data_IF_220542012923
#
_entry.id   IF_220542012923
#
_cell.length_a   1.000
_cell.length_b   1.000
_cell.length_c   1.000
_cell.angle_alpha   90.00
_cell.angle_beta   90.00
_cell.angle_gamma   90.00
#
_symmetry.space_group_name_H-M   'P 1'
#
loop_
_entity.id
_entity.type
_entity.pdbx_description
1 polymer ?
#
# COMPACT_ATOMS: atom_id res chain seq x y z
N UNK A 1 26.40 -6.21 13.70
CA UNK A 1 26.75 -6.78 12.25
C UNK A 1 27.37 -8.83 12.53
N UNK A 2 27.59 -9.15 13.86
CA UNK A 2 28.07 -10.27 13.53
C UNK A 2 26.78 -11.14 12.98
N UNK A 3 25.53 -10.91 13.34
CA UNK A 3 24.49 -11.88 12.65
C UNK A 3 24.61 -11.94 10.94
N UNK A 4 24.61 -10.66 10.39
CA UNK A 4 24.90 -10.95 9.57
C UNK A 4 26.00 -11.36 8.35
N UNK A 5 27.30 -11.09 9.21
CA UNK A 5 28.26 -12.02 8.72
C UNK A 5 27.81 -13.43 8.69
N UNK A 6 27.56 -14.02 10.24
CA UNK A 6 26.90 -15.63 10.14
C UNK A 6 26.21 -15.77 9.49
N UNK A 7 25.10 -15.16 9.26
CA UNK A 7 24.43 -15.79 7.94
C UNK A 7 25.08 -15.61 6.48
N UNK A 8 25.99 -14.77 6.27
CA UNK A 8 26.73 -14.65 4.70
C UNK A 8 27.77 -15.95 4.91
N UNK A 9 28.27 -16.35 6.00
CA UNK A 9 29.44 -17.56 6.13
C UNK A 9 28.26 -18.80 5.86
N UNK A 10 27.03 -19.05 6.05
CA UNK A 10 25.98 -20.25 5.89
C UNK A 10 25.34 -20.15 4.69
N UNK A 11 25.22 -19.12 3.76
CA UNK A 11 24.84 -18.81 2.59
C UNK A 11 25.09 -20.20 1.39
N UNK A 12 26.77 -20.43 1.28
CA UNK A 12 26.69 -21.95 0.31
C UNK A 12 25.94 -23.02 0.56
N UNK A 13 26.17 -23.11 1.85
CA UNK A 13 25.73 -24.72 2.04
C UNK A 13 23.81 -24.37 1.80
N UNK A 14 22.95 -23.13 2.59
CA UNK A 14 21.88 -23.20 2.62
C UNK A 14 21.04 -23.32 1.22
N UNK A 15 21.98 -22.52 0.34
CA UNK A 15 21.22 -22.69 -0.98
C UNK A 15 20.86 -23.97 -1.60
N UNK A 16 21.51 -24.95 -1.18
CA UNK A 16 20.87 -26.25 -2.28
C UNK A 16 20.35 -27.28 -0.70
N UNK A 17 19.70 -26.50 0.28
CA UNK A 17 18.54 -27.11 1.21
C UNK A 17 17.18 -26.12 0.83
N UNK A 18 16.37 -27.59 0.78
CA UNK A 18 15.09 -27.55 0.90
C UNK A 18 14.46 -27.68 1.52
N UNK A 19 13.42 -27.41 2.29
CA UNK A 19 12.19 -27.34 3.16
C UNK A 19 11.50 -28.73 2.63
N UNK A 20 10.38 -29.42 3.84
CA UNK A 20 9.44 -30.20 3.67
C UNK A 20 8.74 -30.01 2.51
N UNK A 21 8.25 -28.94 2.36
CA UNK A 21 7.23 -28.53 0.93
C UNK A 21 8.21 -27.87 -0.22
N UNK A 22 9.17 -28.94 -0.54
CA UNK A 22 10.33 -28.54 -1.34
C UNK A 22 10.78 -26.72 -1.65
N UNK A 23 10.40 -25.82 -0.58
CA UNK A 23 10.56 -24.63 -0.77
C UNK A 23 12.15 -23.92 -0.79
N UNK A 24 13.02 -23.61 -1.44
CA UNK A 24 14.08 -22.88 -1.29
C UNK A 24 13.89 -21.53 -0.80
N UNK A 25 15.52 -21.03 -0.15
CA UNK A 25 15.73 -20.01 0.70
C UNK A 25 14.91 -18.90 0.35
N UNK A 26 15.03 -18.57 -1.32
CA UNK A 26 13.90 -17.14 -1.26
C UNK A 26 12.71 -17.47 -1.56
N UNK A 27 12.42 -18.70 -1.94
CA UNK A 27 10.60 -19.12 -1.55
C UNK A 27 9.91 -18.55 -0.17
N UNK A 28 10.85 -19.48 1.16
CA UNK A 28 10.45 -19.45 1.94
C UNK A 28 10.62 -17.58 2.75
N UNK A 29 11.48 -16.73 2.56
CA UNK A 29 12.33 -15.72 2.75
C UNK A 29 10.57 -14.72 1.90
N UNK A 30 10.31 -14.99 0.81
CA UNK A 30 9.00 -14.34 0.34
C UNK A 30 7.90 -14.29 1.11
N UNK A 31 8.08 -15.94 0.93
CA UNK A 31 6.52 -16.69 1.91
C UNK A 31 6.09 -15.97 3.59
N UNK A 32 7.42 -15.90 4.31
CA UNK A 32 7.70 -15.04 5.40
C UNK A 32 8.10 -13.52 5.36
N UNK A 33 7.92 -12.69 3.80
CA UNK A 33 7.85 -11.68 3.67
C UNK A 33 8.89 -10.97 4.52
N UNK A 34 10.31 -11.39 4.43
CA UNK A 34 11.57 -11.37 5.09
C UNK A 34 12.44 -10.69 4.58
N UNK A 35 12.22 -9.16 4.15
CA UNK A 35 13.14 -8.33 3.33
C UNK A 35 14.72 -8.77 3.74
N UNK A 36 15.18 -8.07 4.31
CA UNK A 36 16.74 -8.10 4.73
C UNK A 36 17.31 -9.62 4.32
N UNK A 37 16.57 -10.93 4.36
CA UNK A 37 17.12 -12.21 3.70
C UNK A 37 16.88 -12.08 2.29
N UNK A 38 16.81 -11.34 1.57
CA UNK A 38 15.74 -11.36 0.20
C UNK A 38 16.85 -10.29 0.17
N UNK A 39 17.06 -9.03 0.53
CA UNK A 39 18.25 -8.13 0.31
C UNK A 39 19.84 -8.89 0.31
N UNK A 40 20.09 -9.38 1.53
CA UNK A 40 20.89 -10.40 1.24
C UNK A 40 21.71 -11.17 -0.16
N UNK A 41 20.40 -11.99 -0.17
CA UNK A 41 20.63 -12.99 -1.20
C UNK A 41 20.51 -12.60 -2.65
N UNK A 42 20.11 -11.23 -2.74
CA UNK A 42 19.67 -10.40 -4.02
C UNK A 42 21.71 -9.56 -3.99
N UNK A 43 22.13 -9.29 -3.09
CA UNK A 43 23.54 -8.97 -2.99
C UNK A 43 24.95 -9.56 -2.85
N UNK A 44 24.73 -10.75 -2.91
CA UNK A 44 26.05 -12.03 -2.39
C UNK A 44 25.79 -12.82 -3.55
N UNK A 45 24.44 -13.51 -4.21
CA UNK A 45 24.38 -14.36 -4.85
C UNK A 45 24.85 -13.83 -6.71
N UNK A 46 25.76 -14.59 -7.15
CA UNK A 46 25.67 -14.47 -8.63
C UNK A 46 23.99 -14.37 -9.36
N UNK A 47 23.94 -13.52 -10.59
CA UNK A 47 22.48 -13.32 -11.18
C UNK A 47 22.37 -14.83 -11.22
N UNK A 48 23.04 -15.89 -11.75
CA UNK A 48 22.73 -16.58 -12.70
C UNK A 48 22.41 -17.81 -11.50
N UNK A 49 23.15 -17.96 -10.08
CA UNK A 49 22.20 -19.30 -8.75
C UNK A 49 20.62 -18.30 -8.17
N UNK A 50 21.11 -16.95 -8.29
CA UNK A 50 19.42 -16.02 -7.82
C UNK A 50 18.90 -16.53 -9.59
N UNK A 51 18.58 -16.70 -10.26
CA UNK A 51 17.95 -16.52 -11.66
C UNK A 51 17.31 -18.39 -11.00
N UNK A 52 18.32 -19.50 -10.62
CA UNK A 52 17.64 -20.87 -10.54
C UNK A 52 17.07 -20.90 -9.29
N UNK A 53 17.26 -20.01 -8.52
CA UNK A 53 16.11 -20.04 -7.36
C UNK A 53 14.82 -19.52 -7.48
N UNK A 54 14.84 -18.53 -8.49
CA UNK A 54 13.90 -17.50 -8.99
C UNK A 54 13.09 -19.11 -9.62
N UNK A 55 13.28 -19.45 -10.81
CA UNK A 55 12.79 -20.53 -11.63
C UNK A 55 12.15 -21.69 -10.94
N UNK A 56 12.72 -22.14 -9.91
CA UNK A 56 12.46 -23.30 -9.01
C UNK A 56 10.71 -23.47 -8.45
N UNK A 57 10.31 -24.45 -8.52
CA UNK A 57 9.06 -24.49 -7.70
C UNK A 57 8.51 -25.30 -6.78
N UNK A 58 8.28 -25.07 -5.65
CA UNK A 58 7.60 -25.36 -4.28
C UNK A 58 6.65 -27.05 -4.89
N UNK A 59 6.56 -27.54 -4.03
CA UNK A 59 5.51 -29.02 -3.81
C UNK A 59 4.07 -28.68 -4.69
N UNK A 60 3.61 -27.62 -4.62
CA UNK A 60 2.39 -27.19 -5.73
C UNK A 60 2.70 -26.32 -6.76
N UNK A 61 3.27 -26.60 -7.13
CA UNK A 61 4.16 -25.67 -8.76
C UNK A 61 4.10 -24.27 -8.64
N UNK A 62 3.90 -23.76 -7.08
CA UNK A 62 4.02 -22.33 -6.93
C UNK A 62 5.22 -21.80 -7.31
N UNK A 63 5.19 -20.46 -8.23
CA UNK A 63 6.22 -19.78 -8.71
C UNK A 63 6.41 -19.08 -7.33
N UNK A 64 7.46 -17.99 -7.13
CA UNK A 64 8.16 -17.44 -6.15
C UNK A 64 6.60 -16.15 -6.06
N UNK A 65 6.07 -15.56 -7.31
CA UNK A 65 5.56 -14.91 -7.38
C UNK A 65 3.92 -15.39 -6.77
N UNK A 66 3.46 -16.61 -6.69
CA UNK A 66 2.40 -17.00 -6.39
C UNK A 66 2.56 -17.22 -5.07
N UNK A 67 3.85 -17.15 -4.57
CA UNK A 67 4.03 -17.29 -3.12
C UNK A 67 4.00 -15.46 -2.43
N UNK A 68 4.13 -14.51 -3.12
CA UNK A 68 4.38 -13.13 -3.05
C UNK A 68 2.53 -12.86 -2.85
N UNK A 69 1.74 -13.77 -3.94
CA UNK A 69 0.50 -12.90 -3.66
C UNK A 69 -0.21 -13.39 -2.67
N UNK A 70 0.41 -14.88 -1.97
CA UNK A 70 -0.40 -15.90 -1.00
C UNK A 70 0.26 -14.66 0.48
N UNK A 71 -1.03 -14.40 1.64
CA UNK A 71 -0.89 -13.25 2.29
C UNK A 71 -1.19 -13.83 3.85
N UNK A 72 -1.79 -15.23 3.68
CA UNK A 72 -1.98 -16.20 5.02
C UNK A 72 -1.29 -16.36 5.74
N UNK A 73 0.30 -16.17 5.54
CA UNK A 73 1.25 -16.62 7.11
C UNK A 73 1.71 -14.93 7.63
N UNK A 74 0.93 -14.02 7.31
CA UNK A 74 1.59 -12.25 7.48
C UNK A 74 -0.02 -12.00 7.95
N UNK A 75 -1.11 -12.20 8.46
CA UNK A 75 -2.10 -11.54 9.04
C UNK A 75 -1.89 -11.58 10.22
N UNK A 76 -0.62 -11.89 10.70
CA UNK A 76 -0.29 -11.24 12.56
C UNK A 76 0.72 -10.03 12.66
N UNK A 77 1.49 -9.86 11.50
CA UNK A 77 2.16 -8.78 11.54
C UNK A 77 2.22 -7.65 11.27
N UNK A 78 0.93 -6.82 10.81
CA UNK A 78 0.65 -5.76 10.33
C UNK A 78 -0.95 -5.10 11.18
N UNK A 79 -1.05 -6.39 12.15
CA UNK A 79 -2.40 -5.68 13.05
C UNK A 79 -2.54 -4.60 13.66
N UNK A 80 -1.42 -3.43 13.54
CA UNK A 80 -1.51 -2.61 14.06
C UNK A 80 -1.96 -1.28 12.71
N UNK A 81 -2.15 -1.04 11.36
CA UNK A 81 -1.96 -1.16 10.40
C UNK A 81 -3.77 -0.91 10.00
N UNK A 82 -3.85 -0.17 9.43
CA UNK A 82 -6.12 -0.24 9.24
C UNK A 82 -5.72 -0.86 7.84
N UNK A 83 -6.88 -1.78 7.85
CA UNK A 83 -6.88 -2.71 6.45
C UNK A 83 -6.76 -1.92 5.21
N UNK A 84 -6.99 -0.62 5.16
CA UNK A 84 -6.42 0.07 3.71
C UNK A 84 -4.81 0.15 3.68
N UNK A 85 -4.53 0.34 4.75
CA UNK A 85 -2.83 0.04 4.78
C UNK A 85 -1.90 -1.17 4.62
N UNK A 86 -2.80 -1.94 4.67
CA UNK A 86 -2.44 -3.68 4.82
C UNK A 86 -2.61 -3.70 3.28
N UNK A 87 -3.63 -3.37 2.52
CA UNK A 87 -3.61 -3.51 1.26
C UNK A 87 -2.79 -3.11 0.53
N UNK A 88 -2.06 -2.08 1.01
CA UNK A 88 -1.22 -1.07 0.24
C UNK A 88 0.49 -1.48 0.48
N UNK A 89 0.44 -1.96 1.50
CA UNK A 89 1.50 -2.79 1.51
C UNK A 89 1.53 -4.37 1.04
N UNK A 90 0.69 -4.81 1.08
CA UNK A 90 0.61 -6.11 0.32
C UNK A 90 0.70 -5.79 -1.31
N UNK A 91 0.01 -4.69 -1.98
CA UNK A 91 0.58 -4.51 -3.55
C UNK A 91 1.91 -3.94 -3.60
N UNK A 92 2.51 -3.26 -2.55
CA UNK A 92 3.82 -2.61 -2.37
C UNK A 92 4.88 -4.03 -2.72
N UNK A 93 4.65 -4.95 -1.71
CA UNK A 93 5.83 -6.31 -1.55
C UNK A 93 5.26 -6.86 -2.53
N UNK A 94 3.92 -6.98 -3.55
CA UNK A 94 4.17 -7.89 -4.74
C UNK A 94 4.86 -7.16 -5.93
N UNK A 95 4.53 -5.95 -5.85
CA UNK A 95 5.38 -5.47 -6.78
C UNK A 95 6.95 -5.42 -6.70
N UNK A 96 7.45 -5.15 -5.57
CA UNK A 96 8.83 -5.73 -5.23
C UNK A 96 9.65 -7.24 -5.72
N UNK A 97 8.62 -7.97 -5.15
CA UNK A 97 8.69 -9.18 -5.84
C UNK A 97 8.76 -9.40 -7.23
N UNK A 98 7.84 -9.07 -7.95
CA UNK A 98 7.75 -8.83 -9.19
C UNK A 98 8.81 -8.27 -10.14
N UNK A 99 9.38 -6.86 -9.56
CA UNK A 99 10.61 -6.68 -9.59
C UNK A 99 11.74 -7.41 -9.70
N UNK A 100 12.12 -8.03 -9.10
CA UNK A 100 13.17 -8.99 -8.54
C UNK A 100 13.24 -10.39 -9.53
N UNK A 101 12.02 -10.57 -10.07
CA UNK A 101 11.82 -12.21 -10.77
C UNK A 101 11.41 -12.09 -12.07
N UNK A 102 11.81 -10.82 -12.48
CA UNK A 102 11.83 -10.20 -14.23
C UNK A 102 10.40 -10.82 -15.22
N UNK A 103 10.22 -10.02 -15.92
CA UNK A 103 9.08 -10.24 -16.67
C UNK A 103 8.43 -11.89 -17.35
N UNK A 104 9.51 -12.28 -17.89
CA UNK A 104 9.81 -13.27 -18.36
C UNK A 104 8.55 -14.69 -18.07
N UNK A 105 8.07 -14.55 -16.66
CA UNK A 105 7.73 -15.68 -15.80
C UNK A 105 6.29 -16.06 -15.73
N UNK A 106 5.78 -15.26 -16.26
CA UNK A 106 4.16 -14.46 -16.09
C UNK A 106 3.13 -15.31 -16.41
N UNK A 107 3.10 -16.49 -17.05
CA UNK A 107 2.02 -17.60 -17.35
C UNK A 107 2.05 -18.90 -16.47
N UNK A 108 2.83 -18.97 -15.87
CA UNK A 108 2.63 -19.93 -15.32
C UNK A 108 1.89 -20.54 -14.21
N UNK A 109 0.68 -21.48 -14.69
CA UNK A 109 -0.45 -21.81 -13.37
C UNK A 109 0.22 -22.55 -12.59
N UNK A 110 -0.26 -22.90 -10.89
CA UNK A 110 0.37 -23.80 -10.14
C UNK A 110 -0.63 -25.28 -10.29
N UNK A 111 -0.53 -26.31 -9.12
CA UNK A 111 -1.25 -27.54 -9.66
C UNK A 111 -2.54 -27.72 -9.54
N UNK A 112 -2.84 -26.44 -8.40
CA UNK A 112 -4.46 -25.79 -8.33
C UNK A 112 -4.81 -25.09 -10.04
N UNK A 113 -4.47 -24.95 -10.88
CA UNK A 113 -4.55 -25.13 -12.38
C UNK A 113 -4.81 -22.86 -12.06
N UNK A 114 -4.17 -22.19 -10.72
CA UNK A 114 -4.34 -21.11 -10.87
C UNK A 114 -2.90 -20.10 -11.46
N UNK A 115 -3.43 -18.71 -11.84
CA UNK A 115 -2.18 -17.96 -11.54
C UNK A 115 -1.81 -17.33 -10.71
N UNK A 116 -0.62 -16.43 -10.56
CA UNK A 116 -0.31 -15.71 -9.45
C UNK A 116 -1.39 -14.97 -9.15
N UNK A 117 -2.09 -14.27 -10.16
CA UNK A 117 -3.75 -13.33 -10.42
C UNK A 117 -4.81 -13.55 -9.26
N UNK A 118 -4.77 -14.77 -10.30
CA UNK A 118 -5.86 -15.67 -9.48
C UNK A 118 -5.77 -15.84 -7.73
N UNK A 119 -4.58 -16.00 -7.03
CA UNK A 119 -4.24 -16.73 -5.79
C UNK A 119 -4.38 -15.32 -5.29
N UNK A 120 -3.95 -14.01 -6.03
CA UNK A 120 -3.91 -12.75 -5.21
C UNK A 120 -5.33 -12.07 -4.94
N UNK A 121 -6.06 -12.31 -5.99
CA UNK A 121 -7.61 -12.15 -5.93
C UNK A 121 -8.53 -12.78 -4.86
N UNK A 122 -8.03 -13.71 -4.62
CA UNK A 122 -8.72 -15.00 -4.05
C UNK A 122 -8.36 -14.44 -2.11
N UNK A 123 -7.07 -13.65 -2.39
CA UNK A 123 -6.70 -13.53 -0.92
C UNK A 123 -7.38 -12.66 -0.61
N UNK A 124 -7.27 -11.43 -1.22
CA UNK A 124 -7.62 -9.91 -0.93
C UNK A 124 -9.11 -9.41 -1.16
N UNK A 125 -9.75 -10.40 -1.92
CA UNK A 125 -11.12 -10.07 -2.02
C UNK A 125 -11.88 -9.24 -1.05
N UNK A 126 -11.87 -9.90 0.49
CA UNK A 126 -12.00 -9.89 1.56
C UNK A 126 -11.26 -8.50 2.18
N UNK A 127 -10.52 -8.30 2.34
CA UNK A 127 -9.23 -6.86 2.54
C UNK A 127 -9.62 -5.28 1.41
N UNK A 128 -10.05 -6.15 0.27
CA UNK A 128 -10.43 -5.42 -0.50
C UNK A 128 -11.99 -4.42 0.00
N UNK A 129 -12.96 -4.92 0.00
CA UNK A 129 -14.24 -4.90 0.40
C UNK A 129 -14.38 -3.95 1.64
N UNK A 130 -13.38 -4.66 3.13
CA UNK A 130 -13.25 -4.22 3.87
C UNK A 130 -12.82 -2.37 4.21
N UNK A 131 -11.53 -2.90 3.21
CA UNK A 131 -10.53 -1.57 3.12
C UNK A 131 -11.58 -0.55 2.26
N UNK A 132 -12.96 -0.92 1.25
CA UNK A 132 -13.35 0.35 0.55
C UNK A 132 -14.84 0.89 1.64
N UNK A 133 -15.15 -0.56 2.55
CA UNK A 133 -15.72 0.14 3.65
C UNK A 133 -15.20 1.45 4.91
N UNK A 134 -14.22 0.95 5.21
CA UNK A 134 -13.37 1.40 6.00
C UNK A 134 -12.65 3.33 5.09
N UNK A 135 -12.52 3.00 4.27
CA UNK A 135 -12.38 4.47 3.15
C UNK A 135 -13.72 5.21 2.91
N UNK A 136 -14.83 4.68 2.92
CA UNK A 136 -16.04 4.97 2.75
C UNK A 136 -16.21 5.77 3.89
N UNK A 137 -16.37 4.97 5.15
CA UNK A 137 -16.93 5.82 6.46
C UNK A 137 -15.63 6.75 6.67
N UNK A 138 -14.48 6.73 6.34
CA UNK A 138 -13.66 7.62 6.61
C UNK A 138 -13.72 8.97 5.97
N UNK A 139 -14.27 9.13 4.77
CA UNK A 139 -14.79 10.06 3.52
C UNK A 139 -15.65 10.45 4.15
N UNK A 140 -16.54 10.16 4.77
CA UNK A 140 -17.70 10.74 5.46
C UNK A 140 -17.49 11.18 6.68
N UNK A 141 -16.83 10.84 7.12
CA UNK A 141 -16.40 11.31 8.57
C UNK A 141 -15.72 12.66 8.37
N UNK A 142 -14.63 12.75 7.45
CA UNK A 142 -14.22 13.79 7.22
C UNK A 142 -14.73 14.96 6.43
N UNK A 143 -15.95 14.53 5.50
CA UNK A 143 -16.86 15.51 4.76
C UNK A 143 -17.93 15.92 5.76
N UNK A 144 -18.03 15.43 6.73
CA UNK A 144 -18.42 15.78 7.85
C UNK A 144 -18.15 17.10 9.16
N UNK A 145 -16.83 16.75 9.12
CA UNK A 145 -16.15 17.41 9.98
C UNK A 145 -15.66 19.01 9.32
N UNK A 146 -15.63 18.78 7.84
CA UNK A 146 -15.30 19.66 7.00
C UNK A 146 -15.93 20.60 7.04
N UNK A 147 -17.23 19.82 6.82
CA UNK A 147 -18.86 20.96 6.65
C UNK A 147 -18.99 21.44 7.83
N UNK A 148 -18.58 21.10 8.92
CA UNK A 148 -18.48 21.71 10.20
C UNK A 148 -17.48 22.45 10.41
N UNK A 149 -16.27 23.00 9.90
CA UNK A 149 -15.38 23.70 10.06
C UNK A 149 -15.32 24.51 8.87
N UNK A 150 -16.29 24.49 7.87
CA UNK A 150 -16.52 25.10 6.75
C UNK A 150 -17.93 26.33 7.43
N UNK A 151 -18.86 25.62 7.84
CA UNK A 151 -20.01 26.50 8.48
C UNK A 151 -19.67 27.70 9.83
N UNK A 152 -18.56 26.88 10.69
CA UNK A 152 -17.97 27.89 11.75
C UNK A 152 -17.28 28.98 10.97
N UNK A 153 -16.43 28.87 9.88
CA UNK A 153 -15.42 29.96 9.35
C UNK A 153 -16.61 30.87 9.07
N UNK A 154 -17.20 30.05 8.08
CA UNK A 154 -18.86 31.21 7.46
C UNK A 154 -19.17 31.81 8.55
N UNK A 155 -19.91 31.41 9.56
CA UNK A 155 -20.66 31.96 10.76
C UNK A 155 -19.65 33.43 11.19
N UNK A 156 -18.67 32.98 11.40
CA UNK A 156 -17.48 33.66 12.08
C UNK A 156 -17.40 34.87 11.32
N UNK A 157 -17.10 34.36 9.43
CA UNK A 157 -16.29 35.86 8.71
C UNK A 157 -17.87 36.58 8.67
N UNK A 158 -19.11 36.01 8.61
CA UNK A 158 -20.50 36.72 8.48
C UNK A 158 -20.61 37.55 9.69
N UNK A 159 -20.17 37.10 10.89
CA UNK A 159 -20.28 37.91 12.26
C UNK A 159 -19.12 38.48 12.60
N UNK A 160 -18.99 39.65 12.22
CA UNK A 160 -17.58 40.42 12.26
C UNK A 160 -17.58 40.59 13.58
N UNK A 161 -16.25 40.10 14.48
CA UNK A 161 -15.86 40.64 15.64
C UNK A 161 -16.26 41.90 16.48
N UNK A 162 -17.09 42.30 17.27
CA UNK A 162 -16.75 43.82 17.45
C UNK A 162 -18.30 44.51 16.86
N UNK A 163 -19.13 43.83 15.89
CA UNK A 163 -19.94 44.42 14.64
C UNK A 163 -18.89 45.44 14.11
N UNK A 164 -20.13 45.93 12.96
CA UNK A 164 -19.60 47.51 12.41
C UNK A 164 -20.34 48.69 12.57
N UNK A 165 -19.38 49.05 12.45
CA UNK A 165 -19.29 51.10 12.71
C UNK A 165 -19.58 51.43 11.01
N UNK A 166 -20.06 51.96 10.79
CA UNK A 166 -20.32 52.82 9.88
C UNK A 166 -19.59 51.93 8.33
N UNK A 167 -19.69 50.96 7.93
CA UNK A 167 -19.59 49.54 7.60
C UNK A 167 -18.22 49.12 7.50
N UNK A 168 -17.12 49.72 8.44
CA UNK A 168 -16.31 49.33 8.70
C UNK A 168 -16.20 48.13 10.19
N UNK A 169 -15.45 47.39 10.40
CA UNK A 169 -14.79 46.67 11.14
C UNK A 169 -14.43 47.15 12.83
N UNK A 170 -15.20 47.18 13.70
CA UNK A 170 -14.90 47.81 14.92
C UNK A 170 -13.64 47.81 15.56
N UNK A 171 -12.70 46.62 15.31
CA UNK A 171 -11.54 45.76 15.79
C UNK A 171 -10.66 45.81 14.58
N UNK A 172 -10.26 46.72 13.14
CA UNK A 172 -10.09 46.50 11.94
C UNK A 172 -8.63 47.29 12.53
N UNK A 173 -7.84 47.88 13.51
CA UNK A 173 -6.71 48.15 14.07
C UNK A 173 -6.18 47.65 14.97
N UNK A 174 -6.98 46.36 15.44
CA UNK A 174 -6.53 45.13 16.30
C UNK A 174 -5.36 44.12 15.51
N UNK A 175 -4.36 44.33 15.90
CA UNK A 175 -3.09 42.85 15.73
C UNK A 175 -4.35 41.63 15.21
N UNK A 176 -4.93 41.10 16.91
CA UNK A 176 -5.89 40.28 16.64
C UNK A 176 -6.82 39.82 15.68
N UNK A 177 -7.19 40.91 14.96
CA UNK A 177 -8.44 40.87 14.18
C UNK A 177 -7.41 40.52 12.79
N UNK A 178 -6.10 41.07 12.56
CA UNK A 178 -5.72 40.84 11.44
C UNK A 178 -5.19 38.99 11.32
N UNK A 179 -4.62 38.74 12.60
CA UNK A 179 -4.67 36.98 12.97
C UNK A 179 -5.15 36.18 12.52
N UNK A 180 -6.37 36.77 13.42
CA UNK A 180 -7.90 35.89 12.65
C UNK A 180 -8.23 36.08 11.41
N UNK A 181 -8.36 36.92 10.76
CA UNK A 181 -8.85 36.98 9.25
C UNK A 181 -7.39 36.41 8.33
N UNK A 182 -6.34 36.29 8.65
CA UNK A 182 -5.05 35.40 7.63
C UNK A 182 -5.41 34.12 8.24
N UNK A 183 -5.83 33.72 9.60
CA UNK A 183 -5.72 32.11 9.68
C UNK A 183 -7.15 31.56 9.33
N UNK A 184 -8.17 32.78 9.22
CA UNK A 184 -9.53 32.10 8.42
C UNK A 184 -9.35 31.98 7.03
N UNK A 185 -8.83 32.63 6.26
CA UNK A 185 -8.39 32.58 4.92
C UNK A 185 -7.57 31.08 4.87
N UNK A 186 -6.66 30.45 5.44
CA UNK A 186 -5.47 30.02 5.50
C UNK A 186 -6.52 28.70 5.55
N UNK A 187 -7.71 28.75 6.35
CA UNK A 187 -8.56 27.37 6.37
C UNK A 187 -9.22 27.18 5.42
N UNK A 188 -9.60 28.24 5.05
CA UNK A 188 -10.66 28.36 3.77
C UNK A 188 -10.04 27.79 2.68
N UNK A 189 -8.48 28.05 2.26
CA UNK A 189 -7.80 27.98 1.36
C UNK A 189 -7.19 26.61 1.50
N UNK A 190 -7.39 26.02 2.55
CA UNK A 190 -6.82 24.73 3.02
C UNK A 190 -7.85 23.37 2.40
N UNK A 191 -9.01 23.80 3.16
CA UNK A 191 -10.37 22.53 2.78
C UNK A 191 -10.77 22.47 1.19
N UNK A 192 -10.41 23.18 -0.02
CA UNK A 192 -10.58 21.72 -1.07
C UNK A 192 -9.36 20.99 -1.37
N UNK A 193 -8.55 21.21 -0.84
CA UNK A 193 -6.97 20.54 -1.00
C UNK A 193 -6.80 19.53 0.10
N UNK A 194 -7.68 19.27 1.10
CA UNK A 194 -7.67 18.13 2.03
C UNK A 194 -8.84 16.95 1.25
N UNK A 195 -9.68 17.75 1.00
CA UNK A 195 -10.87 17.09 0.23
C UNK A 195 -10.51 16.61 -1.13
N UNK A 196 -9.02 17.13 -1.83
CA UNK A 196 -9.08 16.83 -3.05
C UNK A 196 -7.53 15.82 -2.75
N UNK A 197 -6.92 15.46 -1.72
CA UNK A 197 -5.61 14.19 -1.48
C UNK A 197 -6.65 13.36 -0.80
N UNK A 198 -8.16 13.57 0.01
CA UNK A 198 -8.89 12.91 0.71
C UNK A 198 -9.60 11.65 -1.09
N UNK A 199 -9.61 12.45 -2.22
CA UNK A 199 -10.26 11.94 -3.19
C UNK A 199 -9.68 11.37 -4.04
N UNK A 200 -8.12 11.69 -4.19
CA UNK A 200 -7.28 11.30 -4.67
C UNK A 200 -6.58 10.25 -4.52
N UNK A 201 -6.87 9.99 -2.77
CA UNK A 201 -6.32 8.94 -2.20
C UNK A 201 -7.16 7.65 -2.56
N UNK A 202 -8.54 7.95 -2.79
CA UNK A 202 -9.82 7.40 -2.99
C UNK A 202 -9.68 6.88 -4.81
N UNK A 203 -9.00 7.45 -5.36
CA UNK A 203 -8.92 7.50 -6.62
C UNK A 203 -7.68 6.87 -7.26
N UNK A 204 -6.44 6.94 -6.89
CA UNK A 204 -5.45 6.03 -6.61
C UNK A 204 -6.22 5.07 -6.19
N UNK A 205 -6.68 4.44 -5.10
CA UNK A 205 -7.19 3.02 -5.03
C UNK A 205 -8.51 2.73 -6.12
N UNK A 206 -9.22 3.24 -6.78
CA UNK A 206 -10.20 3.00 -8.04
C UNK A 206 -9.46 3.00 -9.03
N UNK A 207 -8.06 3.79 -9.26
CA UNK A 207 -7.07 3.27 -10.60
C UNK A 207 -6.42 2.48 -10.30
N UNK A 208 -5.61 2.12 -9.49
CA UNK A 208 -5.22 0.64 -8.98
C UNK A 208 -6.09 -0.69 -9.82
N UNK A 209 -7.64 -1.04 -9.37
CA UNK A 209 -8.17 -1.35 -9.81
C UNK A 209 -8.14 -1.21 -11.28
N UNK A 210 -8.52 -0.27 -11.90
CA UNK A 210 -8.07 0.10 -13.60
C UNK A 210 -7.14 -0.23 -13.82
N UNK A 211 -5.77 -0.17 -13.61
CA UNK A 211 -4.35 -0.51 -13.84
C UNK A 211 -3.97 -1.80 -13.37
N UNK A 212 -4.88 -2.37 -12.69
CA UNK A 212 -4.80 -3.80 -12.60
C UNK A 212 -5.52 -4.91 -12.71
N UNK A 213 -6.56 -4.29 -13.36
CA UNK A 213 -7.67 -4.99 -14.80
C UNK A 213 -7.04 -4.35 -15.92
N UNK A 214 -5.70 -3.81 -16.15
CA UNK A 214 -5.52 -3.58 -17.55
C UNK A 214 -4.44 -4.54 -17.51
N UNK A 215 -4.29 -5.71 -17.64
CA UNK A 215 -3.25 -6.73 -17.90
C UNK A 215 -3.75 -7.53 -19.01
N UNK A 216 -3.11 -8.04 -19.92
CA UNK A 216 -3.92 -8.05 -21.44
C UNK A 216 -5.18 -8.93 -21.16
N UNK A 217 -6.27 -8.14 -22.09
CA UNK A 217 -6.97 -9.32 -22.94
C UNK A 217 -6.92 -10.23 -23.21
N UNK A 218 -7.30 -11.50 -22.24
CA UNK A 218 -7.26 -12.71 -23.31
C UNK A 218 -7.84 -13.14 -24.31
N UNK A 219 -8.19 -12.14 -25.47
CA UNK A 219 -9.21 -12.47 -26.70
C UNK A 219 -8.26 -11.32 -27.79
N UNK A 220 -7.55 -12.50 -28.32
CA UNK A 220 -6.63 -12.79 -29.68
C UNK A 220 -6.29 -13.93 -30.04
N UNK A 221 -7.19 -14.67 -30.40
CA UNK A 221 -6.40 -15.99 -31.30
C UNK A 221 -5.43 -16.51 -31.25
#
# INVERSE_FOLDING_TARGET
>A
MEIVFELQTKIPSVIHEKTSENQNVLQVAVKNRQLSVIEMLRKNLDKEILGSLIMELDNIENTVLHLAADTTNNERTWQIAGTAMQMMLDIKWYEYIRDLVQENLDFRLNSNKKSRWEVFEEKHVKKVKKCSESLKDLSNSCSVVAGLIAGAAFGTSSSVPGGTEKGKPTFKEEPAFHVFSIASLIGLCAQPRVQDRLVSCLCCYLLTRHFLCVAPDSTVR
#
